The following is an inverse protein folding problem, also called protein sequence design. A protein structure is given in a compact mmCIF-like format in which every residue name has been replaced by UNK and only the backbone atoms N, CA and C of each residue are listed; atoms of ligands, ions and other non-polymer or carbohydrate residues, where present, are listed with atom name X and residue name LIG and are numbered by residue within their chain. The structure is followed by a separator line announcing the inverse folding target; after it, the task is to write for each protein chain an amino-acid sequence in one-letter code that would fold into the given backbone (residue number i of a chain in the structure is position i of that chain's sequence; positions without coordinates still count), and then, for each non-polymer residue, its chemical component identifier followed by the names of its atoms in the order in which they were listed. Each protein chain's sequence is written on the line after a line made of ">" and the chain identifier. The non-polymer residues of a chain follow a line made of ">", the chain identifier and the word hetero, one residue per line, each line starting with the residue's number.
data_IF_102200206983
#
_entry.id   IF_102200206983
#
_cell.length_a   1.000
_cell.length_b   1.000
_cell.length_c   1.000
_cell.angle_alpha   90.00
_cell.angle_beta   90.00
_cell.angle_gamma   90.00
#
_symmetry.space_group_name_H-M   'P 1'
#
loop_
_entity.id
_entity.type
_entity.pdbx_description
1 polymer ?
#
# COMPACT_ATOMS: atom_id res chain seq x y z
N UNK A 1 -4.81 9.82 -7.35
CA UNK A 1 -4.01 8.83 -6.42
C UNK A 1 -4.01 8.10 -6.44
N UNK A 2 -3.31 6.92 -6.45
CA UNK A 2 -3.16 5.71 -6.35
C UNK A 2 -2.02 4.79 -4.98
N UNK A 3 -2.33 3.89 -4.30
CA UNK A 3 -1.63 3.74 -3.58
C UNK A 3 -1.60 1.72 -3.45
N UNK A 4 -0.26 1.38 -3.14
CA UNK A 4 -0.31 -0.05 -3.64
C UNK A 4 -0.36 -0.63 -1.75
N UNK A 5 -0.66 -1.64 -1.04
CA UNK A 5 -0.40 -2.30 -0.18
C UNK A 5 -0.21 -3.51 0.03
N UNK A 6 0.57 -4.67 0.23
CA UNK A 6 1.10 -5.87 0.67
C UNK A 6 -0.46 -6.27 1.66
N UNK A 7 -0.89 -7.10 1.64
CA UNK A 7 -2.26 -7.76 2.34
C UNK A 7 -2.17 -9.18 2.55
N UNK A 8 -2.95 -9.61 3.23
CA UNK A 8 -2.72 -11.21 3.87
C UNK A 8 -3.98 -11.35 3.56
N UNK A 9 -5.06 -11.58 2.63
CA UNK A 9 -6.56 -11.52 1.64
C UNK A 9 -6.69 -10.48 0.72
N UNK A 10 -7.47 -11.10 0.06
CA UNK A 10 -8.94 -10.36 -1.18
C UNK A 10 -10.01 -9.93 -0.32
N UNK A 11 -10.63 -9.99 1.07
CA UNK A 11 -11.46 -9.47 1.76
C UNK A 11 -10.95 -7.64 1.70
N UNK A 12 -11.82 -7.05 1.25
CA UNK A 12 -12.06 -5.62 1.51
C UNK A 12 -11.98 -5.38 2.33
N UNK A 13 -12.85 -6.02 3.51
CA UNK A 13 -13.41 -5.43 4.68
C UNK A 13 -12.55 -6.18 6.06
N UNK A 14 -11.72 -7.11 5.92
CA UNK A 14 -10.97 -8.16 6.70
C UNK A 14 -9.66 -8.09 6.54
N UNK A 15 -8.76 -7.92 5.41
CA UNK A 15 -7.73 -7.62 5.21
C UNK A 15 -7.00 -6.73 5.70
N UNK A 16 -5.76 -7.23 6.30
CA UNK A 16 -4.57 -6.44 6.97
C UNK A 16 -3.62 -6.54 6.34
N UNK A 17 -2.85 -5.08 6.69
CA UNK A 17 -1.24 -4.59 5.86
C UNK A 17 -0.23 -6.67 6.43
N UNK A 18 0.56 -6.98 5.44
CA UNK A 18 1.50 -8.16 5.54
C UNK A 18 2.78 -7.99 4.81
N UNK A 19 4.06 -8.41 5.62
CA UNK A 19 5.14 -8.33 5.24
C UNK A 19 5.05 -8.35 3.21
N UNK A 20 5.71 -7.58 2.42
CA UNK A 20 5.99 -7.68 0.87
C UNK A 20 6.16 -9.59 0.68
N UNK A 21 6.64 -10.29 1.73
CA UNK A 21 7.81 -11.57 1.68
C UNK A 21 6.71 -11.89 1.65
N UNK A 22 5.53 -12.18 2.30
CA UNK A 22 4.51 -13.33 3.03
C UNK A 22 2.87 -12.57 2.51
N UNK A 23 2.68 -11.87 1.86
CA UNK A 23 1.24 -11.22 1.32
C UNK A 23 0.59 -12.00 0.72
N UNK A 24 -0.44 -11.99 0.49
CA UNK A 24 -1.14 -13.26 -0.48
C UNK A 24 -1.88 -12.71 -1.53
N UNK A 25 -1.82 -11.01 -1.55
CA UNK A 25 -2.31 -9.97 -2.50
C UNK A 25 -2.26 -8.76 -2.38
N UNK A 26 -2.35 -7.88 -3.22
CA UNK A 26 -1.62 -6.45 -3.21
C UNK A 26 -2.71 -5.42 -3.49
N UNK A 27 -3.53 -4.96 -2.34
CA UNK A 27 -5.02 -3.89 -2.82
C UNK A 27 -3.82 -2.89 -3.31
N UNK A 28 -4.27 -2.29 -4.40
CA UNK A 28 -4.52 -1.56 -5.67
C UNK A 28 -5.60 -0.14 -4.92
N UNK A 29 -5.31 0.58 -4.09
CA UNK A 29 -6.57 1.46 -3.86
C UNK A 29 -5.89 3.06 -4.47
N UNK A 30 -7.04 3.35 -5.08
CA UNK A 30 -7.78 4.37 -6.07
C UNK A 30 -7.93 5.49 -5.20
N UNK A 31 -7.66 7.06 -4.66
CA UNK A 31 -8.05 7.75 -4.05
C UNK A 31 -8.84 8.80 -5.05
N UNK A 32 -9.35 9.78 -4.68
CA UNK A 32 -9.65 11.30 -5.18
C UNK A 32 -10.46 11.91 -4.44
N UNK A 33 -9.84 13.64 -4.09
CA UNK A 33 -10.45 14.29 -3.76
C UNK A 33 -10.84 13.72 -1.93
N UNK A 34 -9.99 13.10 -1.13
CA UNK A 34 -9.68 12.76 -0.07
C UNK A 34 -10.89 11.12 0.25
N UNK A 35 -11.46 10.32 -1.08
CA UNK A 35 -11.59 9.59 -0.90
C UNK A 35 -11.45 8.15 -1.82
N UNK A 36 -11.72 6.95 -1.36
CA UNK A 36 -11.48 6.08 -1.81
C UNK A 36 -12.24 5.21 -3.04
N UNK A 37 -12.29 5.62 -3.72
CA UNK A 37 -12.90 5.43 -5.36
C UNK A 37 -13.06 3.94 -5.86
N UNK A 38 -11.88 3.08 -5.48
CA UNK A 38 -12.13 2.12 -5.69
C UNK A 38 -10.66 1.26 -5.18
N UNK A 39 -11.29 0.28 -4.27
CA UNK A 39 -9.84 -0.80 -4.31
C UNK A 39 -10.10 -2.23 -4.57
N UNK A 40 -9.18 -2.56 -5.41
CA UNK A 40 -9.08 -3.78 -6.48
C UNK A 40 -7.45 -4.79 -6.08
N UNK A 41 -7.70 -5.74 -5.90
CA UNK A 41 -6.32 -6.98 -5.60
C UNK A 41 -6.32 -7.42 -6.91
N UNK A 42 -5.09 -7.47 -6.75
CA UNK A 42 -3.85 -8.41 -7.60
C UNK A 42 -3.36 -9.37 -6.78
N UNK A 43 -2.97 -10.64 -7.43
CA UNK A 43 -2.23 -11.81 -6.83
C UNK A 43 -0.62 -11.50 -6.73
N UNK A 44 -0.49 -10.80 -8.10
CA UNK A 44 1.38 -10.41 -8.46
C UNK A 44 1.23 -8.53 -8.66
N UNK A 45 1.67 -8.09 -8.14
CA UNK A 45 2.07 -6.31 -8.57
C UNK A 45 2.45 -6.64 -9.84
N UNK A 46 3.05 -7.37 -10.61
CA UNK A 46 3.33 -7.50 -11.97
C UNK A 46 2.40 -7.21 -13.06
N UNK A 47 0.89 -7.46 -12.59
CA UNK A 47 0.00 -7.61 -13.19
C UNK A 47 -0.86 -5.88 -12.91
N UNK A 48 0.13 -5.16 -12.05
CA UNK A 48 -0.70 -3.76 -12.22
C UNK A 48 -0.27 -2.72 -13.23
N UNK A 49 -1.39 -2.59 -14.29
CA UNK A 49 -0.21 -1.95 -15.46
C UNK A 49 -0.57 -0.47 -15.38
N UNK A 50 -0.91 0.01 -14.71
CA UNK A 50 -1.33 1.33 -13.85
C UNK A 50 -0.37 2.05 -13.38
N UNK A 51 -0.55 3.37 -13.38
CA UNK A 51 0.57 4.15 -12.94
C UNK A 51 0.50 3.78 -10.77
N UNK A 52 1.53 3.88 -10.36
CA UNK A 52 1.57 3.72 -8.75
C UNK A 52 1.97 4.66 -7.91
N UNK A 53 1.74 5.68 -7.53
CA UNK A 53 2.04 6.99 -6.39
C UNK A 53 3.09 6.12 -5.60
N UNK A 54 2.55 5.42 -4.32
CA UNK A 54 2.88 5.29 -3.68
C UNK A 54 2.57 3.45 -2.99
N UNK A 55 3.51 3.54 -2.37
CA UNK A 55 3.84 1.51 -1.65
C UNK A 55 3.61 1.90 -0.01
N UNK A 56 2.72 1.21 0.58
CA UNK A 56 2.85 1.08 2.27
C UNK A 56 3.53 0.16 2.68
N UNK A 57 4.18 0.01 3.31
CA UNK A 57 4.74 -1.13 3.87
C UNK A 57 4.63 -1.26 5.54
N UNK A 58 4.55 -2.25 6.19
CA UNK A 58 4.50 -2.51 7.44
C UNK A 58 5.45 -1.94 8.34
N UNK A 59 7.13 -1.51 7.73
CA UNK A 59 8.07 -1.98 9.00
C UNK A 59 9.49 -1.10 7.93
N UNK A 60 10.34 -0.33 8.24
CA UNK A 60 11.72 -0.48 7.42
C UNK A 60 12.54 -1.43 6.96
N UNK A 61 12.39 -2.46 7.61
CA UNK A 61 13.02 -3.53 6.87
C UNK A 61 12.16 -4.16 5.97
N UNK A 62 10.97 -4.02 4.96
CA UNK A 62 10.90 -4.59 3.76
C UNK A 62 11.73 -3.52 2.59
N UNK A 63 12.07 -4.77 1.61
CA UNK A 63 12.09 -4.57 0.79
C UNK A 63 11.75 -3.87 -0.42
N UNK A 64 11.94 -2.37 -0.26
CA UNK A 64 11.40 -1.68 -1.22
C UNK A 64 12.40 -0.87 -2.52
N UNK A 65 13.52 -1.51 -2.64
CA UNK A 65 14.23 -0.67 -4.15
C UNK A 65 13.74 -1.04 -5.20
N UNK A 66 12.62 -2.17 -5.56
CA UNK A 66 12.23 -1.84 -7.01
C UNK A 66 11.44 -0.95 -7.41
N UNK A 67 10.29 -0.57 -6.14
CA UNK A 67 9.82 0.31 -6.18
C UNK A 67 10.01 1.69 -6.34
N UNK A 68 11.30 1.98 -5.21
CA UNK A 68 12.15 3.52 -5.98
C UNK A 68 12.49 3.34 -6.67
N UNK A 69 13.17 2.78 -7.42
CA UNK A 69 13.83 2.22 -8.97
C UNK A 69 12.63 3.06 -10.08
N UNK A 70 11.49 2.94 -10.03
CA UNK A 70 10.57 3.11 -10.93
C UNK A 70 9.83 4.15 -10.31
N UNK A 71 10.78 5.12 -9.04
CA UNK A 71 9.87 6.35 -9.20
C UNK A 71 8.58 6.34 -7.61
N UNK A 72 8.20 5.28 -7.79
CA UNK A 72 7.44 5.10 -6.60
C UNK A 72 7.54 5.37 -5.35
N UNK A 73 7.12 6.06 -4.28
CA UNK A 73 7.20 6.71 -3.07
C UNK A 73 6.80 5.64 -2.02
N UNK A 74 7.93 5.06 -1.17
CA UNK A 74 7.45 4.15 -0.19
C UNK A 74 7.15 4.94 1.13
N UNK A 75 6.36 4.44 1.76
CA UNK A 75 5.46 4.96 3.23
C UNK A 75 5.42 3.67 3.82
N UNK A 76 6.06 3.60 5.24
CA UNK A 76 5.60 2.93 6.41
C UNK A 76 4.52 3.09 7.08
N UNK A 77 3.75 2.22 7.69
CA UNK A 77 2.56 2.47 8.64
C UNK A 77 2.60 1.83 9.69
N UNK A 78 3.16 2.89 10.34
CA UNK A 78 3.80 2.20 12.03
C UNK A 78 2.62 1.32 13.40
N UNK A 79 1.85 1.55 12.98
CA UNK A 79 0.18 1.06 13.61
C UNK A 79 -0.56 0.75 13.27
N UNK A 80 -0.88 1.26 11.62
CA UNK A 80 -2.12 1.11 10.84
C UNK A 80 -1.73 -0.53 10.03
N UNK A 81 -3.33 -0.80 10.43
CA UNK A 81 -3.72 -2.04 9.77
C UNK A 81 -4.59 -2.68 8.53
N UNK A 82 -5.58 -2.14 8.50
CA UNK A 82 -6.84 -2.35 7.97
C UNK A 82 -6.35 -1.44 6.77
N UNK A 83 -6.94 -1.66 5.30
CA UNK A 83 -6.77 -0.33 4.02
C UNK A 83 -7.73 0.99 4.47
N UNK A 84 -8.46 1.41 5.63
CA UNK A 84 -9.12 2.12 5.98
C UNK A 84 -8.39 2.43 6.73
N UNK A 85 -7.65 2.25 7.68
CA UNK A 85 -6.94 3.03 9.06
C UNK A 85 -5.34 3.70 7.72
N UNK A 86 -4.87 2.70 6.59
CA UNK A 86 -3.78 3.44 6.50
C UNK A 86 -4.51 4.34 5.53
N UNK A 87 -5.59 4.46 4.45
CA UNK A 87 -6.19 5.24 4.49
C UNK A 87 -6.05 6.39 4.59
N UNK A 88 -6.68 6.63 5.76
CA UNK A 88 -6.91 7.74 7.05
C UNK A 88 -5.56 8.58 6.83
N UNK A 89 -5.05 7.66 7.64
CA UNK A 89 -3.11 8.04 8.17
C UNK A 89 -2.45 8.42 6.93
N UNK A 90 -2.79 7.65 5.40
CA UNK A 90 -2.20 8.81 4.68
C UNK A 90 -2.84 9.70 4.17
N UNK A 91 -4.15 10.11 4.13
CA UNK A 91 -4.73 11.30 3.89
C UNK A 91 -4.27 12.73 4.88
N UNK A 92 -4.16 11.53 6.07
CA UNK A 92 -3.72 13.31 6.98
C UNK A 92 -2.42 13.02 7.57
N UNK A 93 -1.24 12.42 6.79
CA UNK A 93 0.22 12.40 6.75
C UNK A 93 0.58 12.12 7.93
N UNK A 94 -0.09 10.48 8.21
CA UNK A 94 0.74 10.08 9.50
C UNK A 94 1.32 9.02 9.40
N UNK A 95 1.57 8.68 7.91
CA UNK A 95 2.33 7.46 7.50
C UNK A 95 4.02 8.04 7.45
N UNK A 96 4.75 7.28 7.64
CA UNK A 96 6.37 7.37 8.02
C UNK A 96 7.22 7.61 6.57
N UNK A 97 7.95 8.23 6.66
CA UNK A 97 8.50 7.96 4.72
C UNK A 97 9.69 7.27 5.12
N UNK A 98 10.14 6.11 4.05
CA UNK A 98 10.16 5.08 4.13
C UNK A 98 11.95 6.19 3.75
N UNK A 99 12.87 5.56 5.16
CA UNK A 99 14.50 6.47 4.76
C UNK A 99 15.33 5.23 4.51
N UNK A 100 16.26 5.85 3.93
CA UNK A 100 17.40 4.74 3.83
C UNK A 100 18.40 5.19 4.56
#
# INVERSE_FOLDING_TARGET
>A
MTILIPVDSKNRDECLISSIEENNAWAFVTLDEGRVLSVEFYDRREDIIVWIDAVVVINELEYVWPFMDEGIMALIAPSQKSIDEIVEAFLFKDLHDFTI
#
